data_IF_923616873966
#
_entry.id   IF_923616873966
#
_cell.length_a   1.000
_cell.length_b   1.000
_cell.length_c   1.000
_cell.angle_alpha   90.00
_cell.angle_beta   90.00
_cell.angle_gamma   90.00
#
_symmetry.space_group_name_H-M   'P 1'
#
loop_
_entity.id
_entity.type
_entity.pdbx_description
1 polymer ?
#
# COMPACT_ATOMS: atom_id res chain seq x y z
N UNK A 1 56.51 16.52 2.77
CA UNK A 1 56.70 15.63 2.54
C UNK A 1 57.06 13.75 2.60
N UNK A 2 55.58 13.46 2.46
CA UNK A 2 55.90 11.94 2.88
C UNK A 2 54.20 11.14 2.63
N UNK A 3 54.46 10.70 1.21
CA UNK A 3 52.93 9.90 0.77
C UNK A 3 53.09 8.67 1.17
N UNK A 4 52.02 7.61 2.08
CA UNK A 4 51.07 6.71 1.81
C UNK A 4 50.13 6.99 1.58
N UNK A 5 49.06 6.13 0.85
CA UNK A 5 49.07 4.86 0.26
C UNK A 5 48.41 3.97 0.98
N UNK A 6 47.43 3.16 1.33
CA UNK A 6 46.30 2.95 0.44
C UNK A 6 45.68 1.73 0.95
N UNK A 7 44.43 2.11 1.26
CA UNK A 7 43.38 0.92 1.59
C UNK A 7 41.79 1.36 0.86
N UNK A 8 41.92 0.97 -0.16
CA UNK A 8 39.91 0.99 -1.02
C UNK A 8 39.96 0.12 0.14
N UNK A 9 38.57 -0.09 0.73
CA UNK A 9 37.63 -0.74 0.49
C UNK A 9 37.24 -1.89 -0.03
N UNK A 10 36.65 -3.31 0.37
CA UNK A 10 36.47 -4.28 -0.34
C UNK A 10 35.17 -3.77 -1.55
N UNK A 11 35.72 -4.06 -2.62
CA UNK A 11 33.99 -3.45 -3.42
C UNK A 11 33.23 -4.90 -3.31
N UNK A 12 31.82 -4.01 -3.43
CA UNK A 12 30.48 -5.21 -2.95
C UNK A 12 30.77 -6.12 -3.77
N UNK A 13 30.09 -7.75 -3.13
CA UNK A 13 30.12 -8.83 -3.31
C UNK A 13 29.24 -8.69 -5.07
N UNK A 14 30.06 -9.43 -5.71
CA UNK A 14 30.31 -9.92 -7.04
C UNK A 14 28.56 -10.35 -6.97
N UNK A 15 27.18 -9.71 -7.10
CA UNK A 15 26.17 -10.33 -7.59
C UNK A 15 26.24 -10.89 -9.00
N UNK A 16 27.06 -11.67 -9.40
CA UNK A 16 26.68 -12.87 -10.45
C UNK A 16 26.11 -13.52 -9.85
N UNK A 17 24.71 -13.67 -10.01
CA UNK A 17 23.23 -14.58 -10.08
C UNK A 17 22.93 -14.48 -11.54
N UNK A 18 24.11 -15.17 -12.36
CA UNK A 18 23.83 -15.64 -13.79
C UNK A 18 22.08 -17.07 -14.07
N UNK A 19 21.06 -16.25 -13.45
CA UNK A 19 19.93 -16.92 -13.98
C UNK A 19 19.91 -16.36 -15.00
N UNK A 20 18.39 -17.09 -15.60
CA UNK A 20 17.77 -16.03 -16.46
C UNK A 20 16.74 -15.20 -15.81
N UNK A 21 16.38 -14.02 -16.30
CA UNK A 21 15.58 -12.96 -16.12
C UNK A 21 14.20 -13.50 -16.65
N UNK A 22 13.86 -14.67 -15.70
CA UNK A 22 11.87 -14.82 -16.50
C UNK A 22 11.31 -13.56 -16.65
N UNK A 23 11.34 -12.59 -15.05
CA UNK A 23 10.27 -11.27 -14.97
C UNK A 23 10.38 -10.27 -16.07
N UNK A 24 12.09 -10.16 -16.91
CA UNK A 24 11.78 -9.49 -17.81
C UNK A 24 11.56 -10.42 -19.31
N UNK A 25 11.68 -11.78 -19.51
CA UNK A 25 11.45 -12.32 -20.17
C UNK A 25 9.65 -11.98 -20.62
N UNK A 26 8.57 -12.46 -19.76
CA UNK A 26 7.79 -12.73 -19.57
C UNK A 26 6.90 -11.03 -19.51
N UNK A 27 7.54 -10.56 -19.36
CA UNK A 27 7.22 -8.71 -19.67
C UNK A 27 7.69 -8.31 -21.01
N UNK A 28 8.58 -8.62 -21.51
CA UNK A 28 8.87 -8.28 -22.92
C UNK A 28 7.45 -9.02 -23.82
N UNK A 29 7.17 -10.32 -23.73
CA UNK A 29 6.34 -11.19 -24.14
C UNK A 29 4.72 -10.35 -24.23
N UNK A 30 4.34 -10.35 -22.99
CA UNK A 30 3.14 -9.80 -23.05
C UNK A 30 2.95 -8.14 -23.39
N UNK A 31 4.42 -7.48 -23.62
CA UNK A 31 4.31 -6.42 -24.66
C UNK A 31 4.14 -6.66 -25.68
N UNK A 32 4.62 -7.17 -26.08
CA UNK A 32 4.53 -7.67 -27.45
C UNK A 32 3.08 -8.34 -27.64
N UNK A 33 2.52 -8.94 -27.06
CA UNK A 33 1.01 -9.31 -27.79
C UNK A 33 0.04 -8.70 -27.70
N UNK A 34 0.17 -7.24 -26.44
CA UNK A 34 -0.31 -6.24 -26.12
C UNK A 34 -0.32 -5.33 -27.18
N UNK A 35 1.05 -5.21 -28.14
CA UNK A 35 1.28 -4.35 -29.29
C UNK A 35 0.51 -5.02 -30.35
N UNK A 36 -0.01 -5.81 -30.59
CA UNK A 36 -0.64 -6.69 -31.79
C UNK A 36 -1.79 -6.09 -32.00
N UNK A 37 -1.85 -4.86 -32.38
CA UNK A 37 -3.04 -4.34 -32.90
C UNK A 37 -3.07 -3.80 -34.70
N UNK A 38 -3.46 -3.00 -34.98
CA UNK A 38 -3.47 -2.72 -36.52
C UNK A 38 -2.80 -3.26 -37.65
N UNK A 39 -3.26 -4.20 -38.16
CA UNK A 39 -3.66 -4.71 -39.54
C UNK A 39 -5.05 -5.43 -40.01
N UNK A 40 -6.32 -4.43 -40.25
CA UNK A 40 -7.45 -4.60 -40.69
C UNK A 40 -7.12 -4.98 -42.22
N UNK A 41 -7.42 -5.73 -43.06
CA UNK A 41 -7.45 -5.89 -44.55
C UNK A 41 -8.75 -5.22 -44.94
N UNK A 42 -9.08 -3.88 -45.71
CA UNK A 42 -10.06 -3.72 -45.90
C UNK A 42 -10.76 -4.58 -47.22
N UNK A 43 -11.42 -5.18 -47.45
CA UNK A 43 -12.06 -5.72 -47.99
C UNK A 43 -13.78 -5.73 -48.21
N UNK A 44 -14.45 -4.55 -48.60
CA UNK A 44 -15.73 -4.21 -48.41
C UNK A 44 -16.26 -5.47 -49.24
N UNK A 45 -17.14 -6.33 -48.44
CA UNK A 45 -18.40 -6.72 -48.94
C UNK A 45 -19.88 -6.36 -48.05
N UNK A 46 -21.04 -5.85 -48.56
CA UNK A 46 -22.10 -5.47 -48.22
C UNK A 46 -23.30 -6.32 -47.39
N UNK A 47 -24.17 -5.66 -46.54
CA UNK A 47 -25.23 -6.05 -45.43
C UNK A 47 -25.95 -7.73 -45.46
N UNK A 48 -25.66 -8.36 -44.72
CA UNK A 48 -26.46 -8.63 -43.49
C UNK A 48 -26.39 -9.33 -42.36
N UNK A 49 -26.51 -8.85 -41.18
CA UNK A 49 -26.56 -9.82 -39.98
C UNK A 49 -25.54 -8.89 -39.29
N UNK A 50 -24.85 -9.52 -38.09
CA UNK A 50 -24.13 -8.61 -36.52
C UNK A 50 -23.20 -8.49 -37.62
N UNK A 51 -22.25 -7.28 -37.27
CA UNK A 51 -21.13 -6.92 -38.40
C UNK A 51 -20.17 -7.85 -38.04
N UNK A 52 -19.65 -8.85 -39.19
CA UNK A 52 -18.42 -9.63 -38.68
C UNK A 52 -17.53 -8.87 -38.09
N UNK A 53 -17.39 -7.80 -38.06
CA UNK A 53 -15.93 -6.98 -37.40
C UNK A 53 -16.30 -7.38 -35.44
N UNK A 54 -17.66 -7.27 -35.29
CA UNK A 54 -17.89 -7.71 -33.95
C UNK A 54 -17.58 -8.44 -33.60
N UNK A 55 -18.04 -9.79 -34.09
CA UNK A 55 -18.08 -10.99 -33.61
C UNK A 55 -16.06 -11.72 -33.85
N UNK A 56 -15.41 -10.63 -34.94
CA UNK A 56 -14.15 -10.96 -34.93
C UNK A 56 -13.11 -10.32 -33.91
N UNK A 57 -13.53 -9.32 -33.61
CA UNK A 57 -13.55 -8.00 -32.32
C UNK A 57 -13.44 -9.17 -30.86
N UNK A 58 -14.29 -9.74 -30.70
CA UNK A 58 -14.85 -10.35 -29.34
C UNK A 58 -14.10 -11.68 -29.59
N UNK A 59 -14.14 -12.72 -30.40
CA UNK A 59 -12.89 -13.60 -30.72
C UNK A 59 -11.09 -13.12 -30.74
N UNK A 60 -11.23 -11.88 -31.34
CA UNK A 60 -9.54 -11.54 -30.91
C UNK A 60 -9.41 -11.08 -29.77
N UNK A 61 -10.52 -10.41 -28.71
CA UNK A 61 -10.34 -10.06 -27.70
C UNK A 61 -10.20 -11.20 -26.87
N UNK A 62 -10.95 -12.67 -27.14
CA UNK A 62 -11.11 -13.49 -26.04
C UNK A 62 -9.54 -14.51 -26.32
N UNK A 63 -9.22 -14.63 -27.54
CA UNK A 63 -7.80 -15.10 -27.65
C UNK A 63 -6.64 -14.46 -27.48
N UNK A 64 -6.40 -12.65 -27.14
CA UNK A 64 -5.61 -12.20 -26.54
C UNK A 64 -6.01 -12.49 -25.40
N UNK A 65 -6.56 -13.05 -24.08
CA UNK A 65 -6.87 -12.85 -23.18
C UNK A 65 -6.47 -14.80 -22.67
N UNK A 66 -7.12 -15.65 -23.56
CA UNK A 66 -6.82 -16.93 -23.76
C UNK A 66 -5.23 -16.87 -24.19
N UNK A 67 -4.18 -16.62 -24.66
CA UNK A 67 -3.08 -16.31 -24.58
C UNK A 67 -2.35 -15.47 -23.41
N UNK A 68 -2.89 -14.27 -22.57
CA UNK A 68 -2.21 -14.00 -21.78
C UNK A 68 -2.31 -15.28 -20.31
N UNK A 69 -3.79 -15.53 -20.09
CA UNK A 69 -3.49 -16.43 -19.26
C UNK A 69 -2.74 -17.56 -19.64
N UNK A 70 -2.54 -18.10 -20.39
CA UNK A 70 -1.55 -19.04 -20.25
C UNK A 70 -0.11 -18.97 -20.50
N UNK A 71 -0.02 -17.34 -20.80
CA UNK A 71 1.50 -16.64 -20.37
C UNK A 71 1.69 -16.41 -18.92
N UNK A 72 1.11 -15.80 -18.35
CA UNK A 72 0.60 -15.52 -16.46
C UNK A 72 0.82 -17.15 -16.40
N UNK A 73 0.17 -18.05 -16.67
CA UNK A 73 0.31 -19.58 -15.77
C UNK A 73 1.83 -20.04 -15.89
N UNK A 74 2.39 -20.01 -16.93
CA UNK A 74 4.01 -20.34 -17.59
C UNK A 74 4.36 -19.41 -16.48
N UNK A 75 4.39 -18.21 -16.42
CA UNK A 75 5.23 -17.07 -15.58
C UNK A 75 5.39 -17.68 -14.48
N UNK A 76 4.06 -17.99 -13.78
CA UNK A 76 3.88 -18.78 -12.07
C UNK A 76 5.07 -19.67 -11.97
N UNK A 77 4.47 -20.61 -13.02
CA UNK A 77 5.15 -21.92 -13.26
C UNK A 77 7.03 -22.15 -13.33
N UNK A 78 7.44 -21.42 -13.95
CA UNK A 78 8.86 -21.23 -13.98
C UNK A 78 9.22 -20.03 -12.62
N UNK A 79 8.59 -19.47 -11.71
CA UNK A 79 9.25 -18.84 -10.78
C UNK A 79 9.01 -19.73 -9.41
N UNK A 80 7.97 -20.74 -9.63
CA UNK A 80 7.91 -21.44 -8.33
C UNK A 80 9.21 -22.37 -8.05
N UNK A 81 9.84 -22.68 -8.84
CA UNK A 81 11.84 -23.48 -8.41
C UNK A 81 12.07 -22.50 -7.60
N UNK A 82 12.14 -21.48 -8.51
CA UNK A 82 12.73 -20.09 -7.95
C UNK A 82 12.25 -19.53 -6.22
N UNK A 83 11.51 -19.30 -6.11
CA UNK A 83 10.97 -19.35 -4.80
C UNK A 83 11.07 -20.37 -3.43
N UNK A 84 11.20 -21.37 -4.24
CA UNK A 84 11.39 -22.86 -3.37
C UNK A 84 12.84 -22.94 -3.02
N UNK A 85 13.56 -22.47 -3.89
CA UNK A 85 15.43 -22.39 -3.67
C UNK A 85 15.35 -21.15 -3.15
N UNK A 86 14.43 -20.30 -2.61
CA UNK A 86 15.17 -19.56 -1.75
C UNK A 86 14.40 -19.77 -0.45
N UNK A 87 13.72 -20.21 -0.17
CA UNK A 87 13.19 -20.97 0.85
C UNK A 87 14.07 -21.87 1.40
N UNK A 88 14.30 -22.86 0.57
CA UNK A 88 15.11 -23.70 0.94
C UNK A 88 17.07 -23.19 1.57
N UNK A 89 16.98 -22.07 0.84
CA UNK A 89 18.76 -21.17 1.00
C UNK A 89 18.29 -20.86 2.38
N UNK A 90 17.24 -20.14 3.11
CA UNK A 90 16.61 -19.49 4.26
C UNK A 90 16.73 -20.48 5.35
N UNK A 91 16.39 -22.19 4.84
CA UNK A 91 16.08 -23.01 6.16
C UNK A 91 17.72 -23.16 5.87
N UNK A 92 18.52 -23.25 5.19
CA UNK A 92 19.62 -23.76 5.39
C UNK A 92 20.84 -23.12 6.10
N UNK A 93 20.35 -21.40 5.88
CA UNK A 93 21.01 -20.32 6.79
C UNK A 93 20.35 -20.31 8.13
N UNK A 94 19.27 -20.53 8.13
CA UNK A 94 18.67 -20.79 9.72
C UNK A 94 19.13 -21.58 10.62
N UNK A 95 19.86 -22.79 10.19
CA UNK A 95 20.51 -24.25 10.73
C UNK A 95 22.05 -23.85 10.76
N UNK A 96 22.44 -23.25 9.51
CA UNK A 96 24.13 -23.09 9.42
C UNK A 96 24.06 -22.19 10.35
N UNK A 97 24.04 -21.22 10.40
CA UNK A 97 24.31 -19.31 10.81
C UNK A 97 22.70 -18.31 11.20
N UNK A 98 22.79 -19.43 12.58
CA UNK A 98 21.18 -18.55 13.35
C UNK A 98 21.68 -17.05 13.30
N UNK A 99 22.66 -16.85 13.76
CA UNK A 99 22.97 -15.43 13.83
C UNK A 99 22.85 -14.46 12.52
N UNK A 100 23.41 -14.84 11.63
CA UNK A 100 23.27 -13.91 10.08
C UNK A 100 22.03 -14.13 9.55
N UNK A 101 21.07 -15.37 9.70
CA UNK A 101 19.68 -15.30 9.61
C UNK A 101 18.69 -13.95 10.58
N UNK A 102 19.05 -14.32 12.08
CA UNK A 102 18.25 -13.50 12.97
C UNK A 102 18.84 -11.90 12.21
N UNK A 103 20.00 -11.77 12.40
CA UNK A 103 20.37 -10.12 11.63
C UNK A 103 19.28 -9.63 10.63
N UNK A 104 19.37 -10.55 9.18
CA UNK A 104 18.43 -10.19 7.72
C UNK A 104 17.44 -10.53 8.19
N UNK A 105 16.39 -11.35 9.09
CA UNK A 105 15.07 -11.47 9.46
C UNK A 105 15.10 -9.53 10.28
N UNK A 106 15.45 -9.57 11.42
CA UNK A 106 15.51 -8.34 12.17
C UNK A 106 15.50 -7.19 10.98
N UNK A 107 16.41 -6.96 10.28
CA UNK A 107 16.98 -5.78 9.20
C UNK A 107 15.75 -5.58 8.36
N UNK A 108 14.75 -6.80 7.68
CA UNK A 108 13.35 -6.93 6.76
C UNK A 108 12.75 -6.44 7.80
N UNK A 109 12.70 -6.72 8.87
CA UNK A 109 11.34 -6.04 9.99
C UNK A 109 11.28 -4.96 10.27
N UNK A 110 12.39 -4.13 10.64
CA UNK A 110 13.06 -2.98 10.72
C UNK A 110 12.78 -2.02 9.17
N UNK A 111 12.59 -2.56 8.52
CA UNK A 111 12.81 -1.83 6.96
C UNK A 111 11.44 -1.96 6.69
N UNK A 112 10.08 -2.94 6.84
CA UNK A 112 9.10 -2.90 6.88
C UNK A 112 8.35 -2.19 7.98
N UNK A 113 8.88 -2.33 9.45
CA UNK A 113 8.20 -1.40 10.30
C UNK A 113 8.27 0.26 10.55
N UNK A 114 9.88 0.70 9.45
CA UNK A 114 9.64 2.05 9.04
C UNK A 114 9.14 2.63 7.82
N UNK A 115 8.68 1.61 6.93
CA UNK A 115 7.84 1.80 5.93
C UNK A 115 6.41 2.48 6.54
N UNK A 116 5.74 1.30 7.44
CA UNK A 116 4.32 1.16 7.67
C UNK A 116 4.68 2.83 8.76
N UNK A 117 5.49 2.93 9.54
CA UNK A 117 5.64 4.41 10.19
C UNK A 117 5.26 5.33 9.34
N UNK A 118 6.27 5.67 8.59
CA UNK A 118 6.26 6.14 7.26
C UNK A 118 4.81 6.57 6.58
N UNK A 119 4.46 5.58 6.49
CA UNK A 119 2.60 5.38 5.73
C UNK A 119 1.63 5.85 6.51
N UNK A 120 2.03 5.77 7.72
CA UNK A 120 0.98 6.01 9.10
C UNK A 120 1.16 7.69 9.15
N UNK A 121 2.81 8.30 9.51
CA UNK A 121 2.76 9.54 9.19
C UNK A 121 2.13 10.64 8.10
N UNK A 122 2.25 9.56 7.01
CA UNK A 122 1.78 10.51 5.80
C UNK A 122 0.34 10.87 5.76
N UNK A 123 -0.50 9.37 6.27
CA UNK A 123 -2.06 9.25 6.03
C UNK A 123 -2.36 10.38 7.40
N UNK A 124 -1.70 10.59 8.40
CA UNK A 124 -2.04 11.62 9.61
C UNK A 124 -1.74 13.13 8.89
N UNK A 125 -0.55 13.70 8.47
CA UNK A 125 -0.66 15.03 7.57
C UNK A 125 -1.27 14.87 6.70
N UNK A 126 -2.02 13.85 5.72
CA UNK A 126 -2.90 14.05 4.84
C UNK A 126 -4.78 14.29 5.55
N UNK A 127 -4.60 14.03 6.61
CA UNK A 127 -5.65 14.11 7.45
C UNK A 127 -5.97 15.40 7.92
N UNK A 128 -4.88 16.07 8.73
CA UNK A 128 -4.30 17.25 8.66
C UNK A 128 -4.65 18.47 7.73
N UNK A 129 -4.51 18.52 6.67
CA UNK A 129 -4.09 18.98 5.33
C UNK A 129 -5.74 19.24 5.33
N UNK A 130 -6.37 17.70 4.68
CA UNK A 130 -7.89 17.74 4.54
C UNK A 130 -8.95 18.67 5.87
N UNK A 131 -8.35 18.34 7.36
CA UNK A 131 -9.13 19.30 8.03
C UNK A 131 -8.92 20.52 8.64
N UNK A 132 -7.50 21.10 8.06
CA UNK A 132 -7.16 22.46 7.89
C UNK A 132 -8.11 23.49 6.81
N UNK A 133 -8.42 22.38 5.94
CA UNK A 133 -9.48 22.88 4.19
C UNK A 133 -10.91 23.22 5.03
N UNK A 134 -11.34 22.16 6.00
CA UNK A 134 -12.81 21.99 6.43
C UNK A 134 -12.77 23.63 7.01
N UNK A 135 -14.13 23.93 6.44
CA UNK A 135 -14.96 25.06 7.48
C UNK A 135 -14.88 25.32 8.98
N UNK A 136 -14.93 26.04 10.02
CA UNK A 136 -15.59 25.95 11.19
C UNK A 136 -16.48 25.37 11.42
N UNK A 137 -16.42 24.56 12.57
CA UNK A 137 -17.29 24.02 13.01
C UNK A 137 -18.23 24.70 14.23
N UNK A 138 -19.73 24.69 13.37
CA UNK A 138 -20.72 24.86 14.04
C UNK A 138 -20.83 24.49 15.71
N UNK A 139 -21.70 25.53 16.21
CA UNK A 139 -22.07 24.95 17.78
C UNK A 139 -23.10 24.01 17.76
N UNK A 140 -23.87 23.79 16.42
CA UNK A 140 -24.86 22.58 16.10
C UNK A 140 -24.20 21.48 16.01
N UNK A 141 -23.12 21.17 15.54
CA UNK A 141 -22.40 20.46 14.57
C UNK A 141 -21.37 20.13 16.13
N UNK A 142 -20.86 20.27 16.80
CA UNK A 142 -19.75 20.53 17.85
C UNK A 142 -20.53 19.69 19.18
N UNK A 143 -22.11 19.96 19.20
CA UNK A 143 -22.86 19.49 20.50
C UNK A 143 -23.40 17.39 19.68
N UNK A 144 -23.65 17.65 18.14
CA UNK A 144 -24.07 16.24 17.75
C UNK A 144 -22.87 15.30 17.99
N UNK A 145 -21.45 15.98 17.91
CA UNK A 145 -19.82 15.14 17.81
C UNK A 145 -19.94 15.09 19.08
N UNK A 146 -20.28 15.74 20.24
CA UNK A 146 -19.76 15.20 21.84
C UNK A 146 -21.14 14.55 21.94
N UNK A 147 -22.48 14.17 21.76
CA UNK A 147 -23.40 13.43 21.38
C UNK A 147 -22.64 12.22 20.87
N UNK A 148 -22.20 12.11 19.98
CA UNK A 148 -21.85 10.77 18.75
C UNK A 148 -20.59 10.14 19.90
N UNK A 149 -19.90 11.32 20.62
CA UNK A 149 -18.46 10.42 21.18
C UNK A 149 -19.32 9.39 22.47
N UNK A 150 -20.08 9.95 23.20
CA UNK A 150 -20.79 9.33 23.98
C UNK A 150 -21.50 8.14 24.14
N UNK A 151 -21.86 7.86 22.86
CA UNK A 151 -22.69 7.07 21.86
C UNK A 151 -21.58 5.84 21.57
N UNK A 152 -20.19 5.96 21.66
CA UNK A 152 -18.83 4.94 21.28
C UNK A 152 -18.67 3.90 22.47
N UNK A 153 -18.48 2.90 21.34
CA UNK A 153 -18.62 1.62 22.36
C UNK A 153 -16.58 2.36 23.56
N UNK A 154 -16.55 1.30 24.54
CA UNK A 154 -15.35 1.95 25.16
C UNK A 154 -14.31 1.63 24.47
N UNK A 155 -13.68 0.70 23.65
CA UNK A 155 -12.95 0.58 22.78
C UNK A 155 -12.29 1.79 21.96
N UNK A 156 -13.21 2.59 20.95
CA UNK A 156 -13.02 2.88 20.22
C UNK A 156 -13.33 4.99 21.32
N UNK A 157 -13.15 4.96 22.63
CA UNK A 157 -13.06 6.05 23.18
C UNK A 157 -11.51 6.05 23.75
N UNK A 158 -10.63 5.05 24.17
CA UNK A 158 -9.44 4.78 24.06
C UNK A 158 -8.76 5.72 22.78
N UNK A 159 -8.98 5.07 21.79
CA UNK A 159 -8.68 5.97 20.42
C UNK A 159 -8.81 6.99 20.50
N UNK A 160 -10.12 7.81 20.71
CA UNK A 160 -10.57 9.11 20.67
C UNK A 160 -9.64 9.89 21.61
N UNK A 161 -9.56 9.07 22.66
CA UNK A 161 -8.30 9.79 23.51
C UNK A 161 -6.54 10.04 23.23
N UNK A 162 -6.60 8.94 22.43
CA UNK A 162 -5.05 9.08 21.68
C UNK A 162 -4.88 9.97 20.69
N UNK A 163 -6.19 10.38 19.71
CA UNK A 163 -6.29 11.40 18.98
C UNK A 163 -5.73 12.66 19.79
N UNK A 164 -6.78 13.13 20.79
CA UNK A 164 -6.20 14.24 21.75
C UNK A 164 -5.11 14.36 21.78
N UNK A 165 -4.47 13.35 22.79
CA UNK A 165 -3.37 13.14 22.90
C UNK A 165 -1.89 13.30 22.11
N UNK A 166 -2.17 12.96 21.05
CA UNK A 166 -1.54 13.12 19.68
C UNK A 166 -1.10 14.87 19.16
N UNK A 167 -2.39 15.02 19.46
CA UNK A 167 -2.52 16.47 19.09
C UNK A 167 -1.93 17.50 19.91
N UNK A 168 -2.66 17.44 21.07
CA UNK A 168 -1.70 18.21 22.54
C UNK A 168 0.07 18.54 22.35
N UNK A 169 0.19 16.79 22.31
CA UNK A 169 1.73 16.69 22.10
C UNK A 169 1.98 17.54 20.86
N UNK A 170 1.45 17.35 19.57
CA UNK A 170 2.08 17.96 18.66
C UNK A 170 1.55 19.63 18.58
N UNK A 171 1.08 20.29 19.59
CA UNK A 171 0.49 21.54 19.67
C UNK A 171 1.34 22.34 20.73
N UNK A 172 2.23 21.39 21.66
CA UNK A 172 3.02 21.74 22.96
C UNK A 172 2.38 21.64 24.00
N UNK A 173 1.30 21.14 24.01
CA UNK A 173 0.02 21.37 25.16
C UNK A 173 0.61 20.26 26.34
N UNK A 174 0.37 20.78 27.55
CA UNK A 174 0.25 19.04 28.39
C UNK A 174 -0.77 18.29 28.46
N UNK A 175 -1.10 16.95 28.71
CA UNK A 175 -1.63 16.00 28.59
C UNK A 175 -1.92 15.43 30.07
N UNK A 176 -3.07 15.38 30.63
CA UNK A 176 -2.72 14.33 31.91
C UNK A 176 -3.65 12.92 31.46
N UNK A 177 -4.02 12.33 32.29
CA UNK A 177 -4.54 10.87 31.99
C UNK A 177 -6.44 11.48 31.93
N UNK A 178 -6.26 12.24 32.42
CA UNK A 178 -8.02 12.10 32.32
C UNK A 178 -8.39 13.82 32.24
N UNK A 179 -8.33 13.75 31.35
CA UNK A 179 -8.99 14.27 30.01
C UNK A 179 -10.31 15.06 30.10
N UNK A 180 -11.10 16.28 30.62
CA UNK A 180 -12.07 16.65 30.23
C UNK A 180 -11.81 17.58 29.18
N UNK A 181 -12.19 17.10 28.19
CA UNK A 181 -12.06 17.82 26.69
C UNK A 181 -13.52 19.05 26.40
N UNK A 182 -13.36 20.41 26.61
CA UNK A 182 -14.49 20.80 26.18
C UNK A 182 -14.50 21.29 24.54
N UNK A 183 -14.92 20.68 23.89
CA UNK A 183 -15.06 20.66 22.39
C UNK A 183 -15.46 22.53 21.79
N UNK A 184 -15.49 23.37 22.90
CA UNK A 184 -15.90 24.49 22.21
C UNK A 184 -14.74 25.60 21.68
N UNK A 185 -13.73 25.09 23.14
CA UNK A 185 -12.36 26.05 22.70
C UNK A 185 -11.22 25.02 22.08
N UNK A 186 -11.68 23.78 21.74
CA UNK A 186 -10.87 23.23 20.99
C UNK A 186 -10.92 23.96 19.11
N UNK A 187 -9.58 23.79 18.24
CA UNK A 187 -8.85 24.09 17.28
C UNK A 187 -9.66 23.33 15.79
N UNK A 188 -10.30 23.84 15.31
CA UNK A 188 -10.73 22.93 13.94
C UNK A 188 -10.72 22.13 13.82
N UNK A 189 -8.78 21.91 13.39
CA UNK A 189 -8.25 20.68 13.18
C UNK A 189 -9.03 19.18 14.11
N UNK A 190 -8.48 19.65 15.52
CA UNK A 190 -9.14 18.49 16.19
C UNK A 190 -10.26 18.24 16.28
N UNK A 191 -11.28 19.34 16.43
CA UNK A 191 -12.50 19.12 16.26
C UNK A 191 -13.15 17.93 14.76
N UNK A 192 -12.57 18.52 13.43
CA UNK A 192 -12.86 17.65 12.30
C UNK A 192 -12.26 16.35 12.27
N UNK A 193 -10.78 16.01 13.26
CA UNK A 193 -10.59 14.49 13.02
C UNK A 193 -11.18 14.04 14.19
N UNK A 194 -11.57 14.15 15.26
CA UNK A 194 -12.67 13.79 15.90
C UNK A 194 -14.11 13.50 15.24
N UNK A 195 -14.62 13.98 14.35
CA UNK A 195 -15.57 14.13 13.48
C UNK A 195 -15.35 12.55 12.09
N UNK A 196 -14.17 12.94 11.94
CA UNK A 196 -14.19 11.66 11.06
C UNK A 196 -13.61 10.91 11.37
N UNK A 197 -13.27 10.34 12.49
CA UNK A 197 -12.96 9.09 13.28
C UNK A 197 -14.38 8.73 13.80
N UNK A 198 -15.28 9.28 14.55
CA UNK A 198 -16.55 8.54 14.81
C UNK A 198 -17.40 8.91 13.26
N UNK A 199 -17.76 9.50 12.34
CA UNK A 199 -17.91 8.93 11.10
C UNK A 199 -17.29 7.28 10.58
N UNK A 200 -16.22 7.21 10.81
CA UNK A 200 -15.61 6.02 10.15
C UNK A 200 -16.14 4.79 10.91
N UNK A 201 -16.05 5.04 12.50
CA UNK A 201 -16.93 3.72 12.80
C UNK A 201 -17.99 3.38 13.20
N UNK A 202 -18.86 4.50 12.94
CA UNK A 202 -20.80 4.31 12.47
C UNK A 202 -20.85 4.03 11.56
N UNK A 203 -19.76 3.73 10.25
CA UNK A 203 -20.04 3.37 9.03
C UNK A 203 -19.40 1.78 8.86
N UNK A 204 -18.74 1.92 10.06
CA UNK A 204 -17.94 0.47 9.70
C UNK A 204 -19.11 -0.69 11.23
N UNK A 205 -19.56 -0.12 12.05
CA UNK A 205 -20.80 -0.77 12.70
C UNK A 205 -21.82 -1.19 11.77
N UNK A 206 -22.59 -0.22 10.86
CA UNK A 206 -23.36 -0.03 9.71
C UNK A 206 -23.32 -0.94 8.94
N UNK A 207 -21.86 -1.33 8.22
CA UNK A 207 -22.03 -2.47 7.17
C UNK A 207 -21.56 -3.76 8.38
N UNK A 208 -21.13 -4.13 9.42
CA UNK A 208 -20.88 -5.32 10.58
C UNK A 208 -22.76 -5.31 10.22
N UNK A 209 -23.39 -4.99 10.47
CA UNK A 209 -24.98 -5.01 10.40
C UNK A 209 -26.12 -5.96 9.47
#
# INVERSE_FOLDING_TARGET
>A
MTKRAAEEAPSSLDSSRNGPNYVGYYRDQVAELLSREERIPHQEIGATKKSSAEIIGSEISSLKNEKLNALLRQCVQDLIPEVEEVEDDLQILRRTDPGLFEEIERKHTNDVLASLDNMKQQLEKLLDNVATKCRPMSRGEKRDLQKSIKELPGENLKRIAGIIKDHYVASGKEFRDEVTVNLEEEDNILLWRLHFYVGAVKNARKLAS
#
